data_IF_907190153293
#
_entry.id   IF_907190153293
#
_cell.length_a   1.000
_cell.length_b   1.000
_cell.length_c   1.000
_cell.angle_alpha   90.00
_cell.angle_beta   90.00
_cell.angle_gamma   90.00
#
_symmetry.space_group_name_H-M   'P 1'
#
loop_
_entity.id
_entity.type
_entity.pdbx_description
1 polymer ?
#
# COMPACT_ATOMS: atom_id res chain seq x y z
N UNK A 1 -4.91 42.72 68.00
CA UNK A 1 -5.28 43.25 66.46
C UNK A 1 -4.90 42.33 65.91
N UNK A 2 -5.70 41.38 65.44
CA UNK A 2 -5.44 40.42 64.52
C UNK A 2 -6.73 39.38 64.55
N UNK A 3 -7.67 39.87 64.60
CA UNK A 3 -8.95 39.23 64.52
C UNK A 3 -9.59 39.86 63.16
N UNK A 4 -9.68 40.59 63.11
CA UNK A 4 -10.31 42.53 61.75
C UNK A 4 -9.72 41.81 60.77
N UNK A 5 -8.35 41.55 60.75
CA UNK A 5 -7.53 40.76 59.53
C UNK A 5 -8.33 39.55 59.19
N UNK A 6 -8.12 38.89 59.68
CA UNK A 6 -9.25 37.50 59.95
C UNK A 6 -10.28 37.29 59.49
N UNK A 7 -11.36 38.18 60.01
CA UNK A 7 -12.36 38.14 59.59
C UNK A 7 -12.40 38.54 58.02
N UNK A 8 -11.89 39.59 57.71
CA UNK A 8 -12.01 40.09 56.35
C UNK A 8 -11.41 39.38 55.14
N UNK A 9 -10.88 38.26 55.74
CA UNK A 9 -9.72 37.71 54.25
C UNK A 9 -10.66 36.28 54.64
N UNK A 10 -11.82 36.10 55.67
CA UNK A 10 -12.26 35.00 55.47
C UNK A 10 -13.69 35.23 54.56
N UNK A 11 -14.03 36.93 54.66
CA UNK A 11 -15.36 36.97 54.47
C UNK A 11 -14.80 37.24 52.82
N UNK A 12 -13.41 37.33 52.25
CA UNK A 12 -13.32 37.33 50.67
C UNK A 12 -13.17 36.32 50.38
N UNK A 13 -12.98 35.24 51.17
CA UNK A 13 -12.55 33.53 50.21
C UNK A 13 -14.61 33.28 50.25
N UNK A 14 -14.90 33.39 50.72
CA UNK A 14 -16.58 33.29 50.37
C UNK A 14 -17.59 34.10 49.84
N UNK A 15 -17.04 35.11 49.90
CA UNK A 15 -17.64 36.24 48.75
C UNK A 15 -17.46 35.80 47.04
N UNK A 16 -15.78 35.09 47.20
CA UNK A 16 -15.66 34.57 45.86
C UNK A 16 -15.72 33.33 45.79
N UNK A 17 -16.37 32.68 46.02
CA UNK A 17 -16.80 31.23 45.59
C UNK A 17 -17.71 31.14 44.80
N UNK A 18 -17.71 31.86 43.14
CA UNK A 18 -18.14 31.63 42.04
C UNK A 18 -18.80 29.75 41.98
N UNK A 19 -20.07 29.80 41.48
CA UNK A 19 -20.44 28.46 41.34
C UNK A 19 -19.67 27.89 40.20
N UNK A 20 -18.27 27.10 41.11
CA UNK A 20 -17.78 26.26 39.57
C UNK A 20 -18.67 25.36 39.09
N UNK A 21 -19.61 25.57 38.06
CA UNK A 21 -20.38 24.56 37.56
C UNK A 21 -19.91 22.89 37.22
N UNK A 22 -19.88 21.96 37.87
CA UNK A 22 -19.06 21.03 37.46
C UNK A 22 -19.52 20.21 36.56
N UNK A 23 -18.86 19.64 35.18
CA UNK A 23 -19.68 18.48 34.64
C UNK A 23 -20.40 18.00 34.92
N UNK A 24 -21.46 17.82 34.78
CA UNK A 24 -22.62 16.49 35.43
C UNK A 24 -22.07 15.11 34.16
N UNK A 25 -22.77 14.21 34.98
CA UNK A 25 -22.36 12.81 34.65
C UNK A 25 -23.11 12.75 33.54
N UNK A 26 -24.48 13.15 33.16
CA UNK A 26 -25.48 13.18 32.03
C UNK A 26 -24.44 13.41 30.73
N UNK A 27 -24.18 14.95 31.27
CA UNK A 27 -23.50 15.40 29.63
C UNK A 27 -22.49 14.92 29.54
N UNK A 28 -21.26 13.98 29.97
CA UNK A 28 -20.52 13.36 29.91
C UNK A 28 -21.06 11.73 28.98
N UNK A 29 -21.86 11.50 29.79
CA UNK A 29 -22.82 10.24 28.98
C UNK A 29 -22.84 10.37 27.30
N UNK A 30 -23.74 11.62 27.22
CA UNK A 30 -24.56 12.31 26.07
C UNK A 30 -23.34 12.22 25.16
N UNK A 31 -21.95 13.05 25.62
CA UNK A 31 -20.67 12.80 24.77
C UNK A 31 -20.18 11.69 24.18
N UNK A 32 -20.08 10.70 25.06
CA UNK A 32 -19.73 9.18 24.90
C UNK A 32 -20.45 8.43 23.82
N UNK A 33 -21.83 8.51 24.04
CA UNK A 33 -22.80 8.26 23.19
C UNK A 33 -22.51 8.78 21.58
N UNK A 34 -22.31 9.81 21.23
CA UNK A 34 -22.30 10.87 20.18
C UNK A 34 -20.98 10.50 19.69
N UNK A 35 -19.84 10.68 20.16
CA UNK A 35 -18.66 10.45 19.57
C UNK A 35 -18.69 8.14 19.40
N UNK A 36 -19.26 7.64 20.00
CA UNK A 36 -19.38 6.21 19.91
C UNK A 36 -20.37 6.17 18.32
N UNK A 37 -21.19 6.39 18.42
CA UNK A 37 -21.80 6.48 16.91
C UNK A 37 -21.14 7.07 16.05
N UNK A 38 -20.60 8.35 16.03
CA UNK A 38 -19.89 8.58 14.93
C UNK A 38 -18.40 7.65 14.63
N UNK A 39 -17.67 7.66 15.63
CA UNK A 39 -16.38 6.59 15.69
C UNK A 39 -16.81 4.62 15.12
N UNK A 40 -18.27 4.42 15.13
CA UNK A 40 -18.59 3.20 14.54
C UNK A 40 -18.86 3.00 12.83
N UNK A 41 -19.16 4.58 12.46
CA UNK A 41 -19.68 4.89 11.07
C UNK A 41 -17.54 5.32 10.60
N UNK A 42 -17.15 5.93 11.16
CA UNK A 42 -15.78 6.38 10.60
C UNK A 42 -14.85 5.71 10.72
N UNK A 43 -14.34 4.61 11.88
CA UNK A 43 -13.94 3.76 11.74
C UNK A 43 -13.07 2.64 11.09
N UNK A 44 -14.28 2.37 10.06
CA UNK A 44 -14.03 1.14 8.81
C UNK A 44 -13.52 2.10 8.01
N UNK A 45 -14.48 3.24 6.98
CA UNK A 45 -13.84 4.20 6.18
C UNK A 45 -12.22 4.46 6.27
N UNK A 46 -11.92 4.70 7.36
CA UNK A 46 -10.59 5.38 8.02
C UNK A 46 -9.85 4.00 7.63
N UNK A 47 -9.85 3.12 7.79
CA UNK A 47 -9.19 1.32 7.79
C UNK A 47 -9.28 1.66 6.67
N UNK A 48 -10.04 1.65 6.05
CA UNK A 48 -9.91 1.34 3.91
C UNK A 48 -9.37 2.45 3.42
N UNK A 49 -9.47 3.86 4.16
CA UNK A 49 -8.71 4.62 3.11
C UNK A 49 -7.28 4.72 3.77
N UNK A 50 -6.94 4.08 4.78
CA UNK A 50 -5.40 3.41 4.85
C UNK A 50 -4.80 2.58 4.29
N UNK A 51 -5.87 1.53 3.84
CA UNK A 51 -5.22 0.41 2.83
C UNK A 51 -5.33 0.98 1.24
N UNK A 52 -5.98 1.87 0.97
CA UNK A 52 -5.78 2.50 -0.44
C UNK A 52 -4.53 3.44 -0.09
N UNK A 53 -3.89 4.19 0.78
CA UNK A 53 -2.90 4.50 0.64
C UNK A 53 -1.81 3.53 0.53
N UNK A 54 -1.82 2.70 1.22
CA UNK A 54 -0.62 1.28 1.31
C UNK A 54 -0.71 0.80 -0.31
N UNK A 55 -2.24 0.52 -0.86
CA UNK A 55 -1.78 -0.53 -2.25
C UNK A 55 -1.34 1.00 -3.20
N UNK A 56 -1.62 2.46 -3.07
CA UNK A 56 -1.01 3.17 -4.06
C UNK A 56 0.60 3.37 -4.08
N UNK A 57 1.15 3.17 -3.14
CA UNK A 57 2.57 3.03 -2.64
C UNK A 57 3.06 1.89 -3.76
N UNK A 58 2.55 0.54 -3.41
CA UNK A 58 3.02 -0.39 -3.87
C UNK A 58 2.18 -0.28 -5.44
N UNK A 59 1.59 0.42 -6.00
CA UNK A 59 1.32 0.42 -7.70
C UNK A 59 2.45 1.34 -8.39
N UNK A 60 2.38 2.67 -7.21
CA UNK A 60 3.86 3.54 -7.82
C UNK A 60 4.53 2.89 -7.75
N UNK A 61 5.52 1.87 -6.88
CA UNK A 61 6.65 1.49 -6.65
C UNK A 61 6.73 0.12 -8.05
N UNK A 62 5.73 -0.84 -8.18
CA UNK A 62 5.50 -1.37 -9.32
C UNK A 62 5.70 -0.96 -10.95
N UNK A 63 4.82 0.26 -10.51
CA UNK A 63 4.72 1.09 -11.98
C UNK A 63 5.89 1.47 -12.37
N UNK A 64 7.36 2.17 -11.00
CA UNK A 64 8.51 2.57 -11.25
C UNK A 64 9.55 1.24 -11.86
N UNK A 65 9.54 0.40 -11.10
CA UNK A 65 10.15 -0.98 -11.42
C UNK A 65 9.85 -0.84 -13.14
N UNK A 66 8.88 -0.76 -13.33
CA UNK A 66 8.32 -1.32 -14.93
C UNK A 66 8.92 -0.67 -15.70
N UNK A 67 9.24 1.10 -15.44
CA UNK A 67 9.80 1.88 -16.28
C UNK A 67 11.41 1.43 -16.22
N UNK A 68 12.02 1.70 -15.01
CA UNK A 68 13.29 1.72 -15.10
C UNK A 68 13.87 0.15 -15.86
N UNK A 69 12.83 -1.16 -15.23
CA UNK A 69 13.20 -2.00 -16.01
C UNK A 69 13.24 -1.96 -17.90
N UNK A 70 12.23 -1.21 -18.38
CA UNK A 70 12.36 -0.65 -20.12
C UNK A 70 13.53 -0.05 -19.64
N UNK A 71 14.18 0.78 -19.41
CA UNK A 71 15.14 1.81 -19.62
C UNK A 71 16.43 0.96 -19.28
N UNK A 72 16.31 -0.29 -18.27
CA UNK A 72 17.73 -0.40 -18.40
C UNK A 72 17.99 -1.58 -19.64
N UNK A 73 16.55 -1.94 -19.68
CA UNK A 73 16.64 -2.75 -21.60
C UNK A 73 17.36 -2.20 -22.68
N UNK A 74 16.46 -0.86 -22.63
CA UNK A 74 17.09 -0.07 -23.63
C UNK A 74 19.00 0.83 -23.81
N UNK A 75 19.22 0.20 -22.86
CA UNK A 75 20.69 0.28 -22.15
C UNK A 75 21.63 -1.03 -22.85
N UNK A 76 20.92 -1.70 -22.09
CA UNK A 76 21.98 -2.79 -21.62
C UNK A 76 21.48 -4.47 -22.73
N UNK A 77 20.58 -4.47 -23.53
CA UNK A 77 19.43 -5.29 -24.07
C UNK A 77 19.87 -6.89 -23.55
N UNK A 78 19.22 -6.24 -22.07
CA UNK A 78 18.67 -7.42 -21.49
C UNK A 78 17.80 -6.74 -19.73
N UNK A 79 16.83 -7.48 -19.52
CA UNK A 79 16.30 -7.36 -18.13
C UNK A 79 17.27 -7.20 -16.55
N UNK A 80 16.64 -6.48 -16.03
CA UNK A 80 17.91 -6.59 -14.54
C UNK A 80 17.15 -8.09 -13.97
N UNK A 81 17.58 -8.66 -13.32
CA UNK A 81 17.82 -10.44 -12.80
C UNK A 81 17.29 -9.93 -11.66
N UNK A 82 16.82 -11.03 -10.93
CA UNK A 82 16.46 -11.04 -9.41
C UNK A 82 17.21 -10.12 -8.21
N UNK A 83 18.73 -10.05 -8.30
CA UNK A 83 19.30 -9.73 -8.08
C UNK A 83 20.39 -8.11 -8.33
N UNK A 84 19.47 -7.86 -9.47
CA UNK A 84 19.80 -6.55 -9.86
C UNK A 84 18.91 -5.57 -9.42
N UNK A 85 18.30 -5.57 -9.05
CA UNK A 85 17.28 -4.76 -8.02
C UNK A 85 17.88 -3.38 -8.05
N UNK A 86 19.47 -2.99 -7.53
CA UNK A 86 19.79 -1.84 -7.45
C UNK A 86 20.79 -1.08 -8.56
N UNK A 87 20.86 -2.29 -9.90
CA UNK A 87 20.99 -1.43 -11.34
C UNK A 87 19.89 -0.26 -11.63
N UNK A 88 18.43 -0.94 -11.45
CA UNK A 88 17.28 -0.12 -11.45
C UNK A 88 17.60 1.43 -10.98
N UNK A 89 18.31 1.76 -10.17
CA UNK A 89 18.66 3.63 -9.99
C UNK A 89 17.68 3.92 -9.15
N UNK A 90 16.50 3.35 -8.92
CA UNK A 90 15.37 3.88 -8.17
C UNK A 90 15.08 4.16 -6.81
N UNK A 91 16.24 4.24 -6.44
CA UNK A 91 16.22 5.26 -4.59
C UNK A 91 14.88 4.56 -3.77
N UNK A 92 14.31 3.81 -3.81
CA UNK A 92 12.96 2.87 -3.20
C UNK A 92 13.96 1.64 -2.22
N UNK A 93 13.51 1.52 -1.20
CA UNK A 93 13.89 0.11 -0.35
C UNK A 93 13.36 -1.16 -0.98
N UNK A 94 14.04 -2.57 -0.98
CA UNK A 94 13.26 -3.29 -1.64
C UNK A 94 12.08 -3.90 -0.22
N UNK A 95 12.32 -3.08 1.01
CA UNK A 95 11.58 -3.67 1.88
C UNK A 95 10.81 -2.49 2.81
N UNK A 96 9.56 -1.77 2.39
CA UNK A 96 8.61 -1.09 3.27
C UNK A 96 8.10 -1.75 4.28
N UNK A 97 7.33 -0.93 5.03
CA UNK A 97 6.40 -1.11 6.08
C UNK A 97 5.37 -2.28 5.56
N UNK A 98 4.65 -2.05 4.59
CA UNK A 98 3.51 -2.47 3.81
C UNK A 98 3.85 -3.58 2.85
N UNK A 99 4.53 -3.86 2.93
CA UNK A 99 5.35 -4.23 0.99
C UNK A 99 6.76 -4.69 1.42
N UNK A 100 7.00 -6.23 0.51
CA UNK A 100 8.37 -6.66 0.02
C UNK A 100 8.56 -6.59 -1.56
N UNK A 101 9.77 -5.51 -1.77
CA UNK A 101 9.59 -5.59 -3.51
C UNK A 101 10.79 -6.41 -3.91
N UNK A 102 10.27 -7.29 -5.33
CA UNK A 102 11.26 -8.14 -5.91
C UNK A 102 11.32 -8.17 -7.34
N UNK A 103 12.41 -8.74 -7.92
CA UNK A 103 12.32 -9.10 -9.26
C UNK A 103 12.43 -10.39 -9.21
N UNK A 104 11.53 -10.87 -10.40
CA UNK A 104 11.46 -12.56 -10.41
C UNK A 104 11.45 -12.44 -12.05
N UNK A 105 12.73 -13.01 -12.32
CA UNK A 105 13.30 -13.26 -14.00
C UNK A 105 11.77 -14.12 -14.49
N UNK A 106 11.77 -13.96 -15.80
CA UNK A 106 10.90 -14.55 -16.53
C UNK A 106 11.31 -15.54 -17.44
N UNK A 107 11.15 -16.73 -17.48
CA UNK A 107 11.32 -18.15 -18.27
C UNK A 107 12.42 -18.71 -17.75
N UNK A 108 12.80 -19.82 -18.15
CA UNK A 108 13.49 -21.34 -17.48
C UNK A 108 15.13 -20.72 -17.78
N UNK A 109 15.91 -19.78 -17.32
CA UNK A 109 17.25 -20.14 -17.39
C UNK A 109 17.66 -19.09 -18.91
N UNK A 110 16.81 -18.86 -19.42
CA UNK A 110 17.17 -17.91 -20.89
C UNK A 110 17.71 -16.98 -20.73
N UNK A 111 18.93 -16.65 -21.74
CA UNK A 111 19.61 -15.15 -21.64
C UNK A 111 19.83 -14.89 -22.94
N UNK A 112 19.61 -13.62 -23.42
CA UNK A 112 19.02 -12.65 -22.82
C UNK A 112 17.60 -12.99 -22.10
N UNK A 113 17.81 -11.99 -20.84
CA UNK A 113 16.52 -11.72 -20.02
C UNK A 113 15.31 -11.11 -20.65
N UNK A 114 14.61 -11.74 -21.79
CA UNK A 114 13.61 -10.98 -22.58
C UNK A 114 11.93 -10.74 -21.76
N UNK A 115 11.99 -11.22 -20.71
CA UNK A 115 11.55 -10.89 -19.72
C UNK A 115 11.29 -10.98 -18.47
N UNK A 116 10.85 -10.06 -17.57
CA UNK A 116 10.91 -9.75 -16.03
C UNK A 116 9.66 -9.49 -15.46
N UNK A 117 9.68 -10.34 -13.99
CA UNK A 117 8.40 -8.68 -13.23
C UNK A 117 8.67 -8.33 -11.73
N UNK A 118 8.30 -7.68 -11.93
CA UNK A 118 8.75 -6.81 -10.35
C UNK A 118 7.14 -6.86 -9.74
N UNK A 119 7.38 -7.63 -8.25
CA UNK A 119 5.96 -8.42 -7.56
C UNK A 119 6.67 -6.71 -6.29
N UNK A 120 5.19 -6.56 -5.78
CA UNK A 120 5.14 -5.97 -4.51
C UNK A 120 4.36 -7.26 -3.52
N UNK A 121 5.04 -7.57 -2.95
CA UNK A 121 4.44 -8.98 -1.77
C UNK A 121 3.99 -8.05 -0.67
N UNK A 122 2.59 -8.28 -0.01
CA UNK A 122 1.99 -7.80 1.28
C UNK A 122 2.88 -8.20 2.37
N UNK A 123 3.23 -7.33 3.38
CA UNK A 123 4.18 -7.40 4.68
C UNK A 123 3.50 -7.35 5.69
N UNK A 124 3.53 -8.06 6.81
CA UNK A 124 2.45 -8.09 7.53
C UNK A 124 1.12 -7.91 7.63
N UNK A 125 0.73 -9.23 7.08
CA UNK A 125 -0.86 -9.02 6.27
C UNK A 125 -1.80 -9.19 7.45
N UNK A 126 -1.81 -8.28 9.13
CA UNK A 126 -2.99 -7.88 9.83
C UNK A 126 -3.97 -6.58 8.99
N UNK A 127 -4.07 -5.83 7.27
CA UNK A 127 -4.72 -5.75 7.10
C UNK A 127 -5.04 -5.97 5.41
N UNK A 128 -6.16 -5.92 5.08
CA UNK A 128 -7.39 -5.71 3.80
C UNK A 128 -5.94 -5.06 2.50
N UNK A 129 -4.40 -5.25 2.32
CA UNK A 129 -3.95 -4.98 1.29
C UNK A 129 -3.76 -6.16 -0.06
N UNK A 130 -3.80 -5.78 -1.19
CA UNK A 130 -3.69 -6.28 -2.17
C UNK A 130 -2.25 -6.00 -2.53
N UNK A 131 -1.80 -7.29 -3.24
CA UNK A 131 -0.48 -7.59 -3.70
C UNK A 131 -0.59 -7.04 -4.93
N UNK A 132 0.78 -6.66 -5.80
CA UNK A 132 0.85 -6.37 -7.16
C UNK A 132 1.85 -7.16 -7.63
N UNK A 133 1.45 -7.00 -9.38
CA UNK A 133 2.81 -7.43 -10.20
C UNK A 133 2.60 -6.62 -11.31
N UNK A 134 4.02 -6.35 -11.81
CA UNK A 134 4.43 -5.72 -12.68
C UNK A 134 4.67 -6.73 -14.16
N UNK A 135 4.59 -7.00 -14.75
CA UNK A 135 5.11 -7.35 -16.27
C UNK A 135 6.01 -6.33 -16.97
N UNK A 136 7.07 -6.93 -17.72
CA UNK A 136 8.01 -6.29 -18.68
C UNK A 136 8.27 -6.98 -19.44
N UNK A 137 8.16 -6.99 -20.83
CA UNK A 137 8.60 -8.08 -22.16
C UNK A 137 8.75 -7.62 -23.12
N UNK A 138 9.52 -8.22 -23.82
CA UNK A 138 9.73 -7.77 -25.69
C UNK A 138 8.60 -8.52 -26.11
N UNK A 139 7.96 -7.83 -26.88
CA UNK A 139 6.91 -7.95 -27.75
C UNK A 139 6.58 -7.23 -29.27
N UNK A 140 6.72 -7.98 -30.10
CA UNK A 140 6.87 -7.78 -31.80
C UNK A 140 5.77 -7.10 -31.99
N UNK A 141 5.70 -5.48 -32.85
CA UNK A 141 4.23 -4.91 -33.10
C UNK A 141 4.04 -5.64 -34.04
N UNK A 142 2.81 -6.29 -34.47
CA UNK A 142 2.01 -7.15 -35.19
C UNK A 142 2.02 -6.30 -36.47
N UNK A 143 1.91 -4.97 -36.42
CA UNK A 143 1.42 -4.22 -37.97
C UNK A 143 3.19 -3.93 -38.51
N UNK A 144 3.82 -3.50 -37.54
CA UNK A 144 5.58 -2.92 -38.14
C UNK A 144 6.59 -4.13 -37.90
N UNK A 145 6.38 -5.10 -37.33
CA UNK A 145 7.11 -6.15 -36.82
C UNK A 145 8.28 -5.94 -35.67
N UNK A 146 8.52 -4.64 -35.53
CA UNK A 146 9.19 -4.10 -34.83
C UNK A 146 9.24 -4.56 -33.28
N UNK A 147 10.52 -5.06 -32.78
CA UNK A 147 10.36 -5.31 -31.28
C UNK A 147 10.50 -4.08 -30.66
N UNK A 148 9.48 -4.09 -29.73
CA UNK A 148 9.30 -3.35 -28.37
C UNK A 148 9.02 -3.85 -26.65
N UNK A 149 9.34 -2.73 -26.07
CA UNK A 149 9.36 -3.22 -24.55
C UNK A 149 7.57 -3.09 -24.56
N UNK A 150 6.95 -4.49 -23.94
CA UNK A 150 5.68 -3.82 -23.03
C UNK A 150 5.60 -3.58 -21.90
N UNK A 151 4.93 -3.43 -21.10
CA UNK A 151 4.94 -3.02 -19.74
C UNK A 151 3.51 -3.16 -19.15
N UNK A 152 3.07 -4.14 -18.26
CA UNK A 152 1.65 -4.40 -17.55
C UNK A 152 1.85 -4.36 -16.13
N UNK A 153 0.55 -3.70 -15.17
CA UNK A 153 0.82 -3.89 -14.13
C UNK A 153 -0.74 -3.81 -13.33
N UNK A 154 -0.87 -4.95 -12.66
CA UNK A 154 -2.14 -6.10 -12.57
C UNK A 154 -2.35 -6.07 -10.75
N UNK A 155 -3.20 -6.17 -10.47
CA UNK A 155 -3.74 -6.44 -8.64
C UNK A 155 -4.28 -7.60 -8.26
N UNK A 156 -3.77 -8.11 -6.87
CA UNK A 156 -4.08 -9.47 -7.11
C UNK A 156 -5.90 -9.45 -6.34
N UNK A 157 -6.60 -10.31 -7.00
CA UNK A 157 -8.10 -10.04 -6.64
C UNK A 157 -8.52 -9.90 -5.59
N UNK A 158 -8.00 -10.52 -4.55
CA UNK A 158 -8.62 -10.95 -3.05
C UNK A 158 -7.15 -10.50 -2.27
N UNK A 159 -7.07 -10.09 -1.14
CA UNK A 159 -6.09 -9.37 0.03
C UNK A 159 -5.20 -10.55 0.22
N UNK A 160 -4.23 -11.26 1.02
CA UNK A 160 -3.62 -12.29 1.19
C UNK A 160 -3.97 -12.54 2.45
N UNK A 161 -4.17 -13.21 3.16
CA UNK A 161 -3.99 -13.75 4.79
C UNK A 161 -3.99 -14.82 5.34
N UNK A 162 -2.99 -15.03 5.69
CA UNK A 162 -2.65 -15.88 6.59
C UNK A 162 -2.92 -15.74 8.49
N UNK A 163 -3.57 -16.70 9.26
CA UNK A 163 -3.36 -16.91 10.34
C UNK A 163 -4.34 -15.26 10.90
N UNK A 164 -5.92 -15.43 10.33
CA UNK A 164 -6.45 -16.07 9.85
C UNK A 164 -7.95 -15.05 8.78
N UNK A 165 -8.57 -15.61 7.72
CA UNK A 165 -7.81 -15.81 6.81
C UNK A 165 -8.63 -15.87 5.33
N UNK A 166 -7.33 -15.68 4.42
CA UNK A 166 -8.13 -14.82 2.70
C UNK A 166 -7.03 -15.24 2.02
N UNK A 167 -7.49 -16.45 1.35
CA UNK A 167 -5.82 -17.08 0.29
C UNK A 167 -5.84 -16.43 -1.08
N UNK A 168 -5.69 -15.56 -0.88
CA UNK A 168 -5.65 -14.54 -1.90
C UNK A 168 -3.65 -15.08 -2.60
N UNK A 169 -3.48 -14.78 -4.15
CA UNK A 169 -2.43 -15.05 -4.48
C UNK A 169 -0.82 -14.43 -3.83
N UNK A 170 -0.22 -14.65 -3.09
CA UNK A 170 0.86 -14.22 -2.51
C UNK A 170 2.05 -14.64 -3.56
N UNK A 171 1.92 -15.66 -3.70
CA UNK A 171 2.77 -16.39 -4.73
C UNK A 171 2.69 -16.27 -6.19
N UNK A 172 3.12 -15.19 -6.90
CA UNK A 172 3.05 -14.89 -8.61
C UNK A 172 4.36 -15.65 -8.52
N UNK A 173 5.01 -16.71 -8.35
CA UNK A 173 5.91 -18.01 -8.29
C UNK A 173 6.36 -18.94 -8.98
N UNK A 174 5.38 -19.11 -9.84
CA UNK A 174 6.07 -20.18 -10.93
C UNK A 174 6.06 -19.26 -12.65
N UNK A 175 6.85 -20.47 -13.42
CA UNK A 175 7.33 -19.55 -14.58
C UNK A 175 5.98 -19.73 -15.48
N UNK A 176 4.95 -19.99 -14.97
CA UNK A 176 3.44 -20.15 -15.70
C UNK A 176 3.03 -18.79 -15.60
N UNK A 177 3.23 -18.23 -13.72
CA UNK A 177 2.30 -16.42 -13.38
C UNK A 177 3.67 -15.68 -13.95
N UNK A 178 4.88 -15.89 -14.58
CA UNK A 178 5.35 -14.87 -15.27
C UNK A 178 5.45 -14.54 -16.79
N UNK A 179 4.50 -15.60 -17.88
CA UNK A 179 3.89 -15.44 -18.86
C UNK A 179 2.93 -14.12 -18.87
N UNK A 180 2.20 -13.96 -17.56
CA UNK A 180 1.11 -12.84 -17.50
C UNK A 180 1.41 -11.59 -18.12
N UNK A 181 2.01 -11.16 -18.75
CA UNK A 181 1.62 -9.32 -19.46
C UNK A 181 0.85 -9.37 -20.54
N UNK A 182 0.05 -10.79 -20.78
CA UNK A 182 -1.23 -10.67 -21.91
C UNK A 182 -2.33 -10.45 -21.14
N UNK A 183 -3.76 -10.04 -21.88
CA UNK A 183 -4.42 -9.17 -21.06
C UNK A 183 -5.66 -10.22 -20.45
N UNK A 184 -5.72 -11.68 -21.06
CA UNK A 184 -6.63 -12.55 -20.37
C UNK A 184 -5.71 -13.66 -19.15
N UNK A 185 -4.66 -12.55 -18.93
CA UNK A 185 -3.93 -12.83 -17.79
C UNK A 185 -4.21 -12.40 -16.73
N UNK A 186 -3.96 -10.90 -16.64
CA UNK A 186 -4.50 -9.72 -15.61
C UNK A 186 -5.85 -10.11 -15.43
N UNK A 187 -6.87 -10.59 -16.34
CA UNK A 187 -8.36 -10.96 -16.21
C UNK A 187 -8.46 -11.77 -15.54
N UNK A 188 -7.41 -13.06 -15.06
CA UNK A 188 -7.77 -14.30 -13.98
C UNK A 188 -7.19 -13.67 -12.91
N UNK A 189 -6.76 -12.82 -12.69
CA UNK A 189 -6.09 -12.03 -11.42
C UNK A 189 -6.87 -10.70 -10.66
N UNK A 190 -7.78 -10.66 -11.49
CA UNK A 190 -8.88 -9.18 -11.20
C UNK A 190 -8.04 -8.19 -11.42
N UNK A 191 -9.27 -7.20 -11.71
CA UNK A 191 -9.13 -5.56 -12.04
C UNK A 191 -7.37 -5.28 -12.69
N UNK A 192 -7.82 -4.96 -14.08
CA UNK A 192 -6.47 -4.66 -14.84
C UNK A 192 -6.34 -3.03 -14.17
N UNK A 193 -4.90 -2.81 -14.03
CA UNK A 193 -4.81 -0.92 -13.44
C UNK A 193 -4.06 -0.52 -14.89
N UNK A 194 -4.80 0.14 -15.60
CA UNK A 194 -4.18 0.66 -16.88
C UNK A 194 -3.05 1.58 -15.71
N UNK A 195 -1.34 1.03 -15.91
CA UNK A 195 -0.44 2.64 -16.14
C UNK A 195 -1.08 3.52 -16.98
N UNK A 196 -0.70 4.95 -16.85
CA UNK A 196 -1.20 5.52 -17.11
C UNK A 196 0.15 6.40 -18.23
N UNK A 197 -0.16 6.39 -19.11
CA UNK A 197 0.87 6.92 -20.20
C UNK A 197 1.79 7.80 -19.48
#
# INVERSE_FOLDING_TARGET
MKTELKAKLLQHIFRNKKQDEGFTLIELLVVIIIIGILSAIALPSFLNQANKAKQSEAQTYVGSMNRAQQAYYAENNEFADKDGFGKLGLGVSTDTTNYTYKIVDGGGGATPKEMVTNQAQTKNVKGAVKAFIGGVAISTVAATKEATTIARLCAGEVAPVTDNTLTGTQKFASAADVALATDAACKKLGKYVPVAK
#
